data_IF_697872068827
#
_entry.id   IF_697872068827
#
_cell.length_a   1.000
_cell.length_b   1.000
_cell.length_c   1.000
_cell.angle_alpha   90.00
_cell.angle_beta   90.00
_cell.angle_gamma   90.00
#
_symmetry.space_group_name_H-M   'P 1'
#
loop_
_entity.id
_entity.type
_entity.pdbx_description
1 polymer ?
#
# COMPACT_ATOMS: atom_id res chain seq x y z
N UNK A 1 -12.29 13.49 -17.51
CA UNK A 1 -11.27 13.55 -17.79
C UNK A 1 -11.03 12.59 -18.22
N UNK A 2 -10.12 12.32 -19.48
CA UNK A 2 -9.34 11.49 -20.15
C UNK A 2 -7.81 11.53 -18.97
N UNK A 3 -7.65 10.31 -18.32
CA UNK A 3 -6.24 9.99 -18.38
C UNK A 3 -5.20 9.89 -19.59
N UNK A 4 -4.40 10.68 -19.63
CA UNK A 4 -3.29 10.53 -20.89
C UNK A 4 -2.41 9.62 -20.57
N UNK A 5 -2.61 8.59 -21.64
CA UNK A 5 -2.35 7.47 -21.36
C UNK A 5 -1.11 7.20 -22.04
N UNK A 6 -0.01 7.82 -22.22
CA UNK A 6 1.37 8.20 -22.85
C UNK A 6 2.30 7.35 -21.50
N UNK A 7 1.91 8.20 -20.52
CA UNK A 7 2.72 7.94 -18.83
C UNK A 7 2.20 6.43 -18.46
N UNK A 8 1.77 5.46 -18.77
CA UNK A 8 1.17 4.33 -18.24
C UNK A 8 2.24 3.53 -19.30
N UNK A 9 2.33 3.56 -20.60
CA UNK A 9 3.09 2.73 -21.47
C UNK A 9 4.78 3.11 -20.99
N UNK A 10 5.15 4.13 -20.87
CA UNK A 10 6.07 4.41 -19.96
C UNK A 10 6.07 3.54 -18.82
N UNK A 11 5.53 3.38 -17.90
CA UNK A 11 5.92 2.63 -16.74
C UNK A 11 6.30 0.83 -17.02
N UNK A 12 4.75 0.71 -18.01
CA UNK A 12 5.01 -0.49 -18.09
C UNK A 12 6.48 -1.28 -18.68
N UNK A 13 6.84 -0.06 -19.49
CA UNK A 13 8.23 -0.51 -20.15
C UNK A 13 9.78 -0.18 -19.19
N UNK A 14 9.57 0.92 -18.04
CA UNK A 14 10.11 0.98 -17.30
C UNK A 14 10.44 -0.27 -16.31
N UNK A 15 9.43 -1.05 -16.06
CA UNK A 15 9.51 -1.71 -15.14
C UNK A 15 9.86 -2.76 -16.15
N UNK A 16 9.31 -3.49 -17.32
CA UNK A 16 10.09 -4.74 -17.57
C UNK A 16 11.59 -4.66 -18.64
N UNK A 17 12.46 -3.24 -18.26
CA UNK A 17 13.73 -2.65 -17.94
C UNK A 17 14.42 -3.16 -16.63
N UNK A 18 13.31 -2.54 -15.63
CA UNK A 18 13.88 -3.07 -14.13
C UNK A 18 13.89 -4.74 -14.06
N UNK A 19 13.01 -5.20 -14.49
CA UNK A 19 13.25 -6.32 -14.15
C UNK A 19 14.74 -7.57 -14.87
N UNK A 20 14.71 -6.80 -16.27
CA UNK A 20 16.12 -7.39 -17.32
C UNK A 20 16.90 -6.74 -17.05
N UNK A 21 17.11 -5.71 -15.89
CA UNK A 21 18.78 -5.56 -15.45
C UNK A 21 18.69 -6.23 -14.31
N UNK A 22 17.54 -6.55 -13.71
CA UNK A 22 18.03 -7.27 -12.20
C UNK A 22 18.45 -8.49 -12.80
N UNK A 23 17.81 -9.26 -13.37
CA UNK A 23 18.37 -10.40 -14.16
C UNK A 23 19.32 -11.27 -14.39
N UNK A 24 19.86 -9.39 -15.18
CA UNK A 24 21.15 -9.64 -16.11
C UNK A 24 22.62 -8.82 -15.32
N UNK A 25 22.03 -7.97 -15.03
CA UNK A 25 23.00 -7.08 -14.22
C UNK A 25 23.16 -6.91 -12.79
N UNK A 26 22.07 -6.94 -11.83
CA UNK A 26 21.92 -7.35 -10.64
C UNK A 26 22.90 -7.77 -9.66
N UNK A 27 23.62 -9.02 -10.02
CA UNK A 27 24.41 -9.59 -9.48
C UNK A 27 25.78 -9.12 -9.23
N UNK A 28 26.02 -8.34 -10.27
CA UNK A 28 27.43 -7.72 -10.80
C UNK A 28 27.18 -6.15 -9.57
N UNK A 29 26.42 -5.60 -9.47
CA UNK A 29 26.47 -4.34 -9.03
C UNK A 29 26.03 -4.95 -7.55
N UNK A 30 25.48 -6.00 -6.92
CA UNK A 30 25.27 -6.28 -5.77
C UNK A 30 26.74 -6.60 -5.35
N UNK A 31 27.38 -7.34 -6.39
CA UNK A 31 29.06 -8.17 -6.04
C UNK A 31 29.83 -7.07 -5.60
N UNK A 32 29.46 -5.67 -6.05
CA UNK A 32 30.97 -4.88 -6.28
C UNK A 32 29.93 -4.10 -5.01
N UNK A 33 28.49 -4.00 -4.41
CA UNK A 33 28.15 -3.16 -3.00
C UNK A 33 28.36 -4.10 -2.04
N UNK A 34 28.55 -5.09 -2.12
CA UNK A 34 29.22 -6.22 -1.10
C UNK A 34 30.25 -6.65 -0.67
N UNK A 35 31.18 -5.75 -1.33
CA UNK A 35 32.73 -5.51 -1.55
C UNK A 35 33.44 -4.34 -1.14
N UNK A 36 32.45 -3.57 -1.09
CA UNK A 36 32.39 -2.39 -0.54
C UNK A 36 32.30 -1.54 1.11
N UNK A 37 33.38 -1.06 1.28
CA UNK A 37 33.49 -1.27 3.24
C UNK A 37 32.43 0.04 2.88
N UNK A 38 31.15 -0.41 4.17
CA UNK A 38 30.44 0.83 4.85
C UNK A 38 28.87 0.46 4.01
N UNK A 39 28.76 -0.61 2.98
CA UNK A 39 27.66 -0.86 2.95
C UNK A 39 26.94 -2.24 3.60
N UNK A 40 25.94 -1.98 4.39
CA UNK A 40 25.26 -2.83 4.93
C UNK A 40 23.83 -3.08 4.57
N UNK A 41 24.24 -4.53 4.62
CA UNK A 41 22.88 -5.94 3.59
C UNK A 41 23.06 -6.71 5.02
N UNK A 42 21.34 -6.38 5.43
CA UNK A 42 20.69 -7.52 6.39
C UNK A 42 20.80 -9.02 5.35
N UNK A 43 21.56 -9.76 5.63
CA UNK A 43 21.65 -10.86 4.60
C UNK A 43 20.83 -12.20 5.25
N UNK A 44 19.90 -12.33 4.35
CA UNK A 44 19.31 -13.62 4.88
C UNK A 44 19.90 -14.83 5.45
N UNK A 45 19.89 -15.49 6.30
CA UNK A 45 20.78 -16.76 6.59
C UNK A 45 21.76 -18.01 5.64
N UNK A 46 20.51 -18.11 5.21
CA UNK A 46 20.67 -19.10 3.70
C UNK A 46 21.32 -18.67 2.93
N UNK A 47 21.27 -17.15 2.48
CA UNK A 47 22.15 -16.72 1.78
C UNK A 47 23.48 -16.34 2.12
N UNK A 48 23.42 -15.80 3.49
CA UNK A 48 25.20 -15.32 4.27
C UNK A 48 25.92 -17.17 4.60
N UNK A 49 24.95 -17.96 4.13
CA UNK A 49 26.16 -19.21 4.36
C UNK A 49 26.77 -19.50 2.97
N UNK A 50 26.38 -19.00 1.99
CA UNK A 50 26.89 -19.19 0.98
C UNK A 50 28.25 -19.20 0.91
N UNK A 51 29.38 -19.62 0.26
CA UNK A 51 31.00 -19.63 0.81
C UNK A 51 31.59 -18.48 -0.16
N UNK A 52 30.67 -17.86 -1.39
CA UNK A 52 31.15 -16.69 -2.62
C UNK A 52 30.27 -16.08 -2.54
N UNK A 53 30.70 -14.41 -2.29
CA UNK A 53 29.97 -13.30 -2.82
C UNK A 53 29.30 -13.32 -3.97
N UNK A 54 29.83 -13.32 -4.84
CA UNK A 54 29.13 -13.99 -6.06
C UNK A 54 27.47 -14.81 -6.09
N UNK A 55 27.69 -16.21 -5.38
CA UNK A 55 26.57 -16.89 -5.45
C UNK A 55 25.90 -16.15 -4.17
N UNK A 56 26.09 -15.60 -3.37
CA UNK A 56 25.10 -14.58 -2.65
C UNK A 56 24.62 -13.38 -3.82
N UNK A 57 25.18 -12.79 -3.96
CA UNK A 57 24.75 -11.63 -5.01
C UNK A 57 23.86 -12.45 -5.90
N UNK A 58 23.91 -13.34 -6.40
CA UNK A 58 22.85 -14.36 -7.44
C UNK A 58 21.99 -14.71 -6.78
N UNK A 59 22.00 -15.09 -5.65
CA UNK A 59 20.79 -15.41 -4.92
C UNK A 59 20.07 -14.38 -4.54
N UNK A 60 20.89 -13.34 -4.18
CA UNK A 60 19.29 -12.13 -3.58
C UNK A 60 19.31 -11.94 -5.33
N UNK A 61 19.58 -11.83 -6.28
CA UNK A 61 18.79 -10.92 -7.08
C UNK A 61 18.05 -11.75 -7.64
N UNK A 62 18.12 -13.24 -7.96
CA UNK A 62 16.92 -13.80 -8.16
C UNK A 62 16.09 -13.74 -7.00
N UNK A 63 16.00 -13.78 -5.74
CA UNK A 63 14.80 -13.63 -4.72
C UNK A 63 14.08 -12.04 -5.56
N UNK A 64 14.77 -11.39 -5.67
CA UNK A 64 14.51 -10.00 -6.06
C UNK A 64 13.71 -10.04 -7.54
N UNK A 65 13.84 -10.74 -8.18
CA UNK A 65 13.51 -10.80 -9.42
C UNK A 65 11.86 -11.65 -9.25
N UNK A 66 12.44 -12.78 -8.49
CA UNK A 66 10.79 -13.60 -8.54
C UNK A 66 10.12 -12.95 -7.35
N UNK A 67 9.95 -11.69 -6.72
CA UNK A 67 9.42 -11.22 -5.68
C UNK A 67 8.89 -9.69 -6.94
N UNK A 68 9.52 -9.55 -8.06
CA UNK A 68 8.95 -8.17 -9.22
C UNK A 68 8.40 -8.85 -9.65
N UNK A 69 8.62 -10.10 -10.49
CA UNK A 69 7.63 -10.78 -11.21
C UNK A 69 6.14 -10.98 -10.91
N UNK A 70 5.69 -10.88 -9.41
CA UNK A 70 4.23 -10.65 -9.41
C UNK A 70 3.96 -9.08 -8.39
N UNK A 71 4.40 -8.48 -9.01
CA UNK A 71 4.36 -7.42 -8.36
C UNK A 71 2.99 -6.55 -8.83
N UNK A 72 2.42 -5.60 -7.88
CA UNK A 72 1.60 -4.88 -8.63
C UNK A 72 2.54 -3.39 -9.18
N UNK A 73 1.84 -2.85 -10.40
CA UNK A 73 2.18 -1.60 -10.77
C UNK A 73 1.87 -0.26 -10.28
N UNK A 74 2.45 0.74 -10.20
CA UNK A 74 1.44 2.03 -9.73
C UNK A 74 2.66 3.27 -10.34
N UNK A 75 1.53 3.86 -10.97
CA UNK A 75 2.35 4.92 -11.29
C UNK A 75 1.65 6.33 -10.64
N UNK A 76 2.06 7.33 -10.41
CA UNK A 76 2.29 8.34 -9.07
C UNK A 76 1.99 9.55 -10.44
N UNK A 77 1.48 10.34 -10.96
CA UNK A 77 1.24 11.49 -11.72
C UNK A 77 1.79 12.86 -10.91
N UNK A 78 1.60 13.83 -11.73
CA UNK A 78 2.33 15.11 -10.49
C UNK A 78 0.94 15.07 -10.02
N UNK A 79 -0.22 15.61 -10.52
CA UNK A 79 -1.13 15.95 -9.69
C UNK A 79 -1.85 15.13 -8.71
N UNK A 80 -1.58 13.77 -8.84
CA UNK A 80 -1.69 13.14 -7.86
C UNK A 80 -0.20 13.24 -6.97
N UNK A 81 0.74 13.31 -6.57
CA UNK A 81 2.15 13.36 -5.78
C UNK A 81 1.77 14.88 -5.35
N UNK A 82 1.33 15.91 -6.00
CA UNK A 82 0.96 17.03 -5.15
C UNK A 82 -0.61 17.23 -4.52
N UNK A 83 -1.30 16.63 -4.75
CA UNK A 83 -2.48 16.17 -3.52
C UNK A 83 -2.20 15.37 -2.76
N UNK A 84 -1.30 14.40 -2.66
CA UNK A 84 -0.66 13.81 -1.70
C UNK A 84 0.64 14.25 -0.76
N UNK A 85 1.14 15.28 -1.20
CA UNK A 85 1.91 16.21 -0.58
C UNK A 85 1.54 17.46 0.58
N UNK A 86 0.06 17.38 0.08
CA UNK A 86 -0.64 18.44 1.18
C UNK A 86 -1.26 17.67 2.20
N UNK A 87 -1.10 16.33 2.42
CA UNK A 87 -1.64 15.67 3.70
C UNK A 87 -0.87 16.09 4.52
N UNK A 88 -1.19 16.67 5.58
CA UNK A 88 -0.77 16.97 7.26
C UNK A 88 -0.61 16.46 8.05
N UNK A 89 0.62 15.23 8.52
CA UNK A 89 0.74 14.78 9.25
C UNK A 89 1.28 13.01 9.14
N UNK A 90 1.98 12.65 9.02
CA UNK A 90 2.35 11.06 9.20
C UNK A 90 1.36 10.41 10.62
N UNK A 91 0.16 10.12 10.42
CA UNK A 91 -0.19 9.64 11.96
C UNK A 91 1.12 8.37 12.42
N UNK A 92 1.32 8.12 13.34
CA UNK A 92 2.35 7.27 13.98
C UNK A 92 1.73 6.05 13.35
N UNK A 93 2.50 5.62 12.50
CA UNK A 93 2.08 3.97 11.55
C UNK A 93 2.83 3.21 12.58
N UNK A 94 1.48 2.75 13.56
CA UNK A 94 1.68 1.67 13.97
C UNK A 94 2.30 0.64 13.65
N UNK A 95 1.75 0.01 12.17
CA UNK A 95 1.86 -0.83 11.61
C UNK A 95 1.92 -0.50 10.24
N UNK A 96 3.07 -0.80 8.97
CA UNK A 96 3.22 -0.64 7.83
C UNK A 96 2.55 -1.45 7.00
N UNK A 97 2.37 -2.40 7.18
CA UNK A 97 1.61 -3.63 6.83
C UNK A 97 -0.35 -3.39 6.63
N UNK A 98 -0.54 -2.10 7.14
CA UNK A 98 -1.60 -1.82 6.62
C UNK A 98 -1.69 -0.92 5.65
N UNK A 99 -1.12 -0.20 5.49
CA UNK A 99 -0.80 0.31 4.40
C UNK A 99 -0.24 0.12 3.06
N UNK A 100 0.40 -1.13 3.11
CA UNK A 100 1.28 -1.30 2.09
C UNK A 100 0.35 -1.60 0.91
N UNK A 101 0.32 -1.25 -0.03
CA UNK A 101 -1.30 -1.26 -0.95
C UNK A 101 -1.07 -3.04 -1.57
N UNK A 102 -0.26 -3.79 -1.83
CA UNK A 102 0.23 -4.93 -2.11
C UNK A 102 1.40 -5.90 -1.76
N UNK A 103 1.45 -7.33 -1.91
CA UNK A 103 2.81 -7.56 -1.09
C UNK A 103 3.95 -7.53 -1.61
N UNK A 104 3.18 -7.12 -3.19
CA UNK A 104 5.02 -6.99 -3.81
C UNK A 104 4.81 -5.70 -4.61
N UNK A 105 5.75 -4.40 -4.73
CA UNK A 105 4.91 -3.77 -5.87
C UNK A 105 6.11 -2.97 -6.34
N UNK A 106 5.93 -2.37 -7.76
CA UNK A 106 7.05 -0.92 -8.33
C UNK A 106 5.87 -0.19 -8.47
N UNK A 107 6.44 1.34 -7.80
CA UNK A 107 5.86 2.45 -7.75
C UNK A 107 6.65 3.37 -8.31
N UNK A 108 6.15 4.46 -9.64
CA UNK A 108 7.03 5.03 -10.22
C UNK A 108 6.54 6.85 -10.25
N UNK A 109 7.18 7.48 -10.02
CA UNK A 109 6.61 9.26 -10.17
C UNK A 109 6.88 9.75 -11.04
N UNK A 110 6.14 10.03 -11.63
CA UNK A 110 5.96 11.38 -12.76
C UNK A 110 6.77 12.26 -12.64
N UNK A 111 6.63 12.94 -10.66
CA UNK A 111 7.37 13.98 -10.48
C UNK A 111 8.26 13.18 -9.40
N UNK A 112 9.23 13.40 -9.33
CA UNK A 112 9.83 12.67 -7.96
C UNK A 112 9.76 13.33 -6.72
N UNK A 113 9.51 12.19 -5.51
CA UNK A 113 9.27 12.77 -4.20
C UNK A 113 10.30 13.18 -3.70
N UNK A 114 11.78 12.91 -4.02
CA UNK A 114 12.91 13.42 -3.08
C UNK A 114 13.97 13.68 -4.67
N UNK A 115 14.96 14.56 -4.34
CA UNK A 115 16.10 14.69 -4.90
C UNK A 115 17.18 14.88 -3.14
N UNK A 116 18.05 13.09 -3.85
CA UNK A 116 19.07 13.13 -2.87
C UNK A 116 20.62 13.96 -3.31
N UNK A 117 21.46 13.65 -2.74
CA UNK A 117 22.57 14.79 -2.68
C UNK A 117 23.15 14.86 -4.33
N UNK A 118 23.55 16.04 -4.86
CA UNK A 118 24.04 15.88 -6.28
C UNK A 118 22.73 16.11 -7.19
N UNK A 119 22.01 16.40 -6.61
CA UNK A 119 20.31 16.57 -7.29
C UNK A 119 19.63 15.69 -7.94
N UNK A 120 20.43 14.40 -7.87
CA UNK A 120 19.33 12.85 -8.25
C UNK A 120 18.48 12.88 -7.73
N UNK A 121 17.39 12.31 -8.39
CA UNK A 121 16.45 11.95 -8.21
C UNK A 121 15.75 10.60 -7.70
N UNK A 122 15.13 9.79 -7.04
CA UNK A 122 14.42 9.00 -6.81
C UNK A 122 13.17 8.72 -7.59
N UNK A 123 13.33 7.93 -8.12
CA UNK A 123 12.56 8.05 -9.84
C UNK A 123 11.13 6.83 -9.52
N UNK A 124 11.88 6.17 -8.67
CA UNK A 124 10.86 4.30 -8.23
C UNK A 124 11.44 3.99 -6.64
N UNK A 125 10.60 3.17 -6.23
CA UNK A 125 10.63 2.11 -5.60
C UNK A 125 9.75 0.51 -5.80
N UNK A 126 10.81 -0.64 -5.27
CA UNK A 126 9.95 -1.72 -5.22
C UNK A 126 10.11 -2.04 -3.83
N UNK A 127 8.85 -3.18 -3.67
CA UNK A 127 8.97 -3.37 -2.62
C UNK A 127 8.45 -5.03 -2.45
N UNK A 128 8.94 -5.74 -1.32
CA UNK A 128 7.46 -7.14 -1.47
C UNK A 128 8.24 -7.66 0.17
N UNK A 129 7.76 -9.01 0.49
CA UNK A 129 8.26 -9.80 1.84
C UNK A 129 9.69 -9.91 2.12
N UNK A 130 10.55 -9.66 3.11
CA UNK A 130 11.37 -10.11 3.69
C UNK A 130 11.32 -11.37 4.62
N UNK A 131 12.41 -12.44 4.26
CA UNK A 131 12.49 -13.79 5.09
C UNK A 131 12.11 -13.76 6.45
N UNK A 132 12.26 -13.21 7.02
CA UNK A 132 11.62 -12.90 8.30
C UNK A 132 10.34 -12.37 8.58
N UNK A 133 9.52 -12.28 7.48
CA UNK A 133 8.42 -12.00 7.54
C UNK A 133 8.44 -9.81 7.61
N UNK A 134 9.12 -9.11 7.48
CA UNK A 134 9.68 -7.78 7.21
C UNK A 134 9.37 -7.46 6.07
N UNK A 135 9.41 -5.73 5.46
CA UNK A 135 9.39 -5.58 4.28
C UNK A 135 10.78 -4.91 4.04
N UNK A 136 11.13 -5.24 2.80
CA UNK A 136 12.39 -5.17 1.67
C UNK A 136 11.55 -3.94 0.70
N UNK A 137 12.46 -3.10 0.57
CA UNK A 137 12.44 -1.58 -0.42
C UNK A 137 13.69 -1.98 -1.06
N UNK A 138 13.88 -1.80 -2.36
CA UNK A 138 14.76 -1.40 -3.46
C UNK A 138 14.29 0.37 -3.65
N UNK A 139 15.08 1.36 -3.73
CA UNK A 139 15.01 2.53 -4.42
C UNK A 139 15.93 2.86 -5.37
N UNK A 140 15.05 2.92 -6.87
CA UNK A 140 15.70 3.48 -7.92
C UNK A 140 15.96 5.46 -8.19
N UNK A 141 16.63 5.50 -8.69
CA UNK A 141 17.33 6.86 -9.18
C UNK A 141 16.65 6.90 -11.08
N UNK A 142 16.67 8.18 -11.39
CA UNK A 142 17.11 8.16 -13.15
C UNK A 142 18.37 8.27 -13.20
N UNK A 143 18.64 7.22 -14.68
CA UNK A 143 20.10 6.69 -14.70
C UNK A 143 20.70 8.11 -15.69
N UNK A 144 19.46 8.90 -16.24
CA UNK A 144 20.41 10.00 -16.99
C UNK A 144 20.57 11.27 -16.67
N UNK A 145 19.85 11.47 -15.06
CA UNK A 145 20.07 12.38 -13.79
C UNK A 145 21.67 12.08 -13.08
N UNK A 146 21.39 10.71 -13.04
CA UNK A 146 23.28 10.07 -12.11
C UNK A 146 24.14 10.39 -13.23
N UNK A 147 23.65 10.43 -14.98
CA UNK A 147 24.98 10.56 -15.38
C UNK A 147 25.37 11.73 -15.50
N UNK A 148 24.54 12.87 -15.97
CA UNK A 148 24.55 14.49 -15.71
C UNK A 148 25.67 14.95 -14.61
N UNK A 149 24.89 14.30 -13.39
CA UNK A 149 25.91 14.48 -11.67
C UNK A 149 27.05 13.89 -12.17
N UNK A 150 27.62 13.09 -12.70
CA UNK A 150 28.39 12.11 -13.06
C UNK A 150 29.49 11.25 -11.56
N UNK A 151 28.17 10.63 -11.43
CA UNK A 151 27.70 9.72 -10.81
C UNK A 151 28.27 8.11 -11.31
N UNK A 152 27.38 8.22 -12.62
CA UNK A 152 27.43 6.88 -13.67
C UNK A 152 27.77 7.10 -14.67
N UNK A 153 28.47 6.20 -15.49
CA UNK A 153 29.04 6.54 -16.57
C UNK A 153 27.49 6.68 -17.67
N UNK A 154 28.16 7.02 -18.68
CA UNK A 154 26.36 6.96 -20.11
C UNK A 154 26.41 5.96 -20.57
N UNK A 155 27.63 4.85 -20.53
CA UNK A 155 27.46 3.61 -21.31
C UNK A 155 26.20 2.83 -20.19
N UNK A 156 26.02 3.21 -18.68
CA UNK A 156 24.73 2.74 -17.70
C UNK A 156 23.73 2.80 -18.23
N UNK A 157 23.30 3.83 -18.91
CA UNK A 157 21.88 4.20 -19.49
C UNK A 157 21.69 2.80 -20.37
N UNK A 158 22.84 1.97 -21.09
CA UNK A 158 22.33 1.20 -22.31
C UNK A 158 22.39 -0.17 -21.33
N UNK A 159 23.20 -0.44 -20.49
CA UNK A 159 22.91 -1.08 -19.62
C UNK A 159 21.69 -1.38 -18.54
N UNK A 160 21.70 -0.48 -18.10
CA UNK A 160 20.67 0.03 -16.92
C UNK A 160 19.26 0.71 -17.64
N UNK A 161 18.78 0.89 -18.32
CA UNK A 161 17.78 1.59 -19.19
C UNK A 161 17.74 2.80 -18.18
N UNK A 162 16.38 3.56 -18.27
CA UNK A 162 15.86 4.51 -17.27
C UNK A 162 16.20 4.55 -16.05
N UNK A 163 16.25 3.42 -14.82
CA UNK A 163 16.46 2.99 -13.56
C UNK A 163 18.05 2.59 -13.11
N UNK A 164 18.32 3.54 -12.42
CA UNK A 164 19.90 2.85 -11.81
C UNK A 164 19.50 2.28 -9.83
N UNK A 165 20.01 1.77 -9.84
CA UNK A 165 19.84 0.69 -8.60
C UNK A 165 20.63 1.78 -7.47
N UNK A 166 19.69 2.34 -6.47
CA UNK A 166 20.46 3.29 -5.70
C UNK A 166 20.60 3.00 -4.16
N UNK A 167 19.58 2.02 -3.16
CA UNK A 167 19.94 1.67 -2.19
C UNK A 167 18.91 0.69 -1.95
N UNK A 168 19.19 -0.33 -1.12
CA UNK A 168 18.30 -1.00 -0.34
C UNK A 168 17.92 -1.14 1.13
N UNK A 169 16.89 -1.47 1.55
CA UNK A 169 16.26 -0.94 2.91
C UNK A 169 15.37 -2.76 3.74
N UNK A 170 15.67 -2.81 4.32
CA UNK A 170 15.07 -3.35 5.11
C UNK A 170 13.94 -3.33 6.52
N UNK A 171 12.87 -3.63 6.43
CA UNK A 171 12.22 -3.20 8.35
C UNK A 171 11.96 -4.61 8.41
N UNK A 172 11.66 -4.44 9.69
CA UNK A 172 11.28 -6.27 10.43
C UNK A 172 10.08 -6.40 10.35
N UNK A 173 9.14 -6.88 11.09
CA UNK A 173 7.59 -6.88 11.22
C UNK A 173 7.53 -6.15 12.04
N UNK A 174 6.65 -5.18 12.01
CA UNK A 174 5.81 -4.86 12.82
C UNK A 174 6.82 -3.24 12.74
N UNK A 175 7.58 -3.49 12.46
CA UNK A 175 8.75 -1.91 13.26
C UNK A 175 8.91 -1.21 11.99
N UNK A 176 8.75 0.15 12.43
CA UNK A 176 9.40 1.34 11.52
C UNK A 176 10.32 1.10 10.85
N UNK A 177 11.23 1.67 10.18
CA UNK A 177 12.63 1.72 9.95
C UNK A 177 13.54 2.37 10.88
N UNK A 178 14.03 1.25 11.64
CA UNK A 178 14.81 1.99 13.04
C UNK A 178 15.51 3.04 13.29
N UNK A 179 15.91 3.94 11.95
CA UNK A 179 16.30 4.64 11.84
C UNK A 179 15.62 6.43 11.89
N UNK A 180 14.17 6.40 12.48
CA UNK A 180 13.23 7.11 12.11
C UNK A 180 12.83 7.52 13.25
N UNK A 181 13.56 7.86 14.34
CA UNK A 181 12.63 8.50 15.81
C UNK A 181 11.60 10.05 15.53
N UNK A 182 12.10 10.64 14.57
CA UNK A 182 11.77 11.92 14.11
C UNK A 182 11.41 11.80 12.39
N UNK A 183 10.19 11.54 11.52
CA UNK A 183 9.95 11.70 10.47
C UNK A 183 9.85 12.83 10.08
N UNK A 184 10.06 14.03 10.51
CA UNK A 184 10.38 15.92 10.00
C UNK A 184 11.76 15.45 9.44
N UNK A 185 12.73 14.33 10.10
CA UNK A 185 14.31 14.76 9.16
C UNK A 185 14.03 14.71 8.04
N UNK A 186 15.36 15.26 7.46
CA UNK A 186 15.41 14.70 5.85
C UNK A 186 15.57 13.94 5.11
N UNK A 187 16.61 12.87 6.16
CA UNK A 187 17.06 11.78 5.55
C UNK A 187 15.80 10.94 5.46
N UNK A 188 14.79 11.02 6.28
CA UNK A 188 13.47 10.09 5.96
C UNK A 188 12.05 11.04 4.58
N UNK A 189 12.67 11.55 3.92
CA UNK A 189 11.87 12.24 2.66
C UNK A 189 11.24 11.42 1.88
N UNK A 190 12.03 10.26 1.30
CA UNK A 190 11.95 9.15 0.84
C UNK A 190 10.64 8.39 1.20
N UNK A 191 11.25 7.65 2.35
CA UNK A 191 9.92 7.14 3.32
C UNK A 191 8.54 7.57 3.52
N UNK A 192 8.58 8.88 3.91
CA UNK A 192 7.51 9.68 4.19
C UNK A 192 6.95 9.57 2.72
N UNK A 193 7.46 10.16 1.65
CA UNK A 193 6.52 10.34 0.42
C UNK A 193 6.13 8.85 -0.03
N UNK A 194 6.55 8.10 0.40
CA UNK A 194 6.38 6.72 -0.43
C UNK A 194 5.29 6.23 0.69
N UNK A 195 5.69 6.24 1.87
CA UNK A 195 3.64 6.14 3.28
C UNK A 195 3.12 7.13 2.66
N UNK A 196 3.26 8.02 2.67
CA UNK A 196 1.61 8.91 2.07
C UNK A 196 1.33 8.63 0.84
N UNK A 197 2.00 7.99 -0.13
CA UNK A 197 1.66 7.57 -1.38
C UNK A 197 0.81 6.42 -1.38
N UNK A 198 1.19 5.67 -0.47
CA UNK A 198 0.49 4.10 0.25
C UNK A 198 -1.06 4.27 0.77
N UNK A 199 -0.37 5.00 1.98
CA UNK A 199 -1.72 5.55 2.71
C UNK A 199 -2.86 6.43 1.10
N UNK A 200 -2.35 7.23 0.70
CA UNK A 200 -3.38 7.52 -0.37
C UNK A 200 -4.07 6.28 -1.19
N UNK A 201 -3.14 5.93 -1.42
CA UNK A 201 -3.44 4.24 -2.49
C UNK A 201 -4.30 3.08 -1.54
N UNK A 202 -3.95 3.24 -0.35
CA UNK A 202 -4.85 1.99 0.73
C UNK A 202 -6.12 3.08 0.79
N UNK A 203 -6.36 4.13 1.16
CA UNK A 203 -7.37 5.29 0.76
C UNK A 203 -8.17 5.46 0.05
N UNK A 204 -8.00 4.76 -1.19
CA UNK A 204 -8.25 5.00 -2.56
C UNK A 204 -8.70 6.24 -2.89
N UNK A 205 -7.46 7.41 -2.55
CA UNK A 205 -7.49 8.23 -3.26
C UNK A 205 -6.70 8.69 -4.57
N UNK A 206 -5.70 7.82 -4.73
CA UNK A 206 -5.16 7.34 -5.80
C UNK A 206 -5.34 6.49 -6.59
N UNK A 207 -5.78 6.78 -7.94
CA UNK A 207 -6.68 5.56 -8.64
C UNK A 207 -5.55 5.48 -9.82
N UNK A 208 -4.59 4.44 -10.26
CA UNK A 208 -4.18 3.82 -11.04
C UNK A 208 -3.33 2.56 -10.57
N UNK A 209 -3.69 1.24 -10.92
CA UNK A 209 -2.83 -0.10 -10.34
C UNK A 209 -2.98 -0.83 -11.36
N UNK A 210 -1.62 -1.14 -12.19
CA UNK A 210 -2.11 -2.62 -13.15
C UNK A 210 -1.21 -3.44 -12.45
N UNK A 211 -2.10 -4.81 -12.16
CA UNK A 211 -1.59 -6.40 -12.07
C UNK A 211 -0.77 -6.76 -12.78
N UNK A 212 0.70 -7.00 -13.16
CA UNK A 212 1.02 -7.97 -13.91
C UNK A 212 0.74 -9.15 -13.57
N UNK A 213 -0.37 -10.15 -14.51
CA UNK A 213 -0.59 -10.99 -14.37
C UNK A 213 0.28 -12.06 -14.42
N UNK A 214 0.30 -13.13 -14.06
CA UNK A 214 1.60 -14.63 -14.47
C UNK A 214 1.81 -14.68 -15.97
N UNK A 215 2.58 -13.92 -16.47
CA UNK A 215 3.11 -13.57 -17.98
C UNK A 215 3.40 -15.21 -17.90
N UNK A 216 3.23 -16.00 -19.05
CA UNK A 216 3.31 -17.26 -19.08
C UNK A 216 4.40 -17.51 -20.22
N UNK A 217 4.45 -15.94 -20.90
CA UNK A 217 5.62 -15.75 -22.26
C UNK A 217 7.07 -14.39 -21.62
N UNK A 218 7.26 -14.60 -20.66
CA UNK A 218 8.76 -13.90 -20.58
C UNK A 218 9.65 -14.67 -21.42
N UNK A 219 9.61 -15.75 -21.85
CA UNK A 219 10.46 -16.48 -22.70
C UNK A 219 9.90 -15.96 -24.03
N UNK A 220 8.81 -15.51 -24.35
CA UNK A 220 8.38 -14.99 -25.75
C UNK A 220 8.72 -13.25 -25.89
N UNK A 221 9.11 -12.46 -24.82
CA UNK A 221 9.26 -11.50 -25.19
C UNK A 221 10.81 -11.14 -25.84
N UNK A 222 11.60 -12.11 -25.26
CA UNK A 222 13.18 -12.28 -25.71
C UNK A 222 12.74 -12.47 -27.61
N UNK A 223 12.25 -12.83 -28.44
CA UNK A 223 12.10 -13.10 -29.13
C UNK A 223 11.74 -11.82 -30.63
N UNK A 224 10.86 -10.86 -30.01
CA UNK A 224 10.37 -10.03 -30.66
C UNK A 224 10.40 -8.66 -30.33
N UNK A 225 11.78 -8.27 -30.81
CA UNK A 225 12.12 -6.66 -30.93
C UNK A 225 11.67 -6.00 -32.03
N UNK A 226 10.16 -6.28 -32.72
CA UNK A 226 9.74 -6.04 -33.65
C UNK A 226 8.22 -5.84 -33.23
N UNK A 227 7.46 -4.47 -32.71
CA UNK A 227 6.18 -4.24 -33.29
C UNK A 227 4.91 -4.77 -32.40
N UNK A 228 4.32 -4.10 -31.35
CA UNK A 228 2.81 -4.62 -31.05
C UNK A 228 2.60 -5.57 -30.07
N UNK A 229 2.31 -5.32 -29.09
CA UNK A 229 1.00 -6.25 -28.55
C UNK A 229 -0.12 -5.04 -27.26
N UNK A 230 -0.67 -5.37 -28.04
CA UNK A 230 -1.98 -4.60 -27.68
C UNK A 230 -2.26 -5.61 -26.03
N UNK A 231 -2.54 -5.10 -24.97
CA UNK A 231 -3.01 -5.04 -23.64
C UNK A 231 -4.22 -5.95 -23.77
N UNK A 232 -4.59 -7.26 -23.46
CA UNK A 232 -5.81 -7.15 -23.22
C UNK A 232 -5.94 -6.95 -21.31
N UNK A 233 -7.02 -5.99 -22.41
CA UNK A 233 -7.85 -5.33 -21.56
C UNK A 233 -8.83 -6.30 -20.46
N UNK A 234 -8.13 -6.81 -19.53
CA UNK A 234 -9.10 -7.00 -18.60
C UNK A 234 -9.70 -5.96 -17.14
N UNK A 235 -11.00 -4.79 -17.85
CA UNK A 235 -11.70 -4.21 -17.53
C UNK A 235 -11.91 -5.09 -16.36
N UNK A 236 -11.76 -4.91 -15.16
CA UNK A 236 -12.61 -5.36 -13.83
C UNK A 236 -13.33 -4.13 -13.92
N UNK A 237 -15.23 -4.74 -14.35
CA UNK A 237 -16.00 -3.72 -14.02
C UNK A 237 -15.66 -3.29 -12.32
N UNK A 238 -16.20 -2.04 -12.25
CA UNK A 238 -16.58 -1.47 -10.58
C UNK A 238 -18.21 -1.81 -10.59
N UNK A 239 -18.56 -2.92 -10.11
CA UNK A 239 -19.45 -3.18 -9.33
C UNK A 239 -19.20 -4.50 -8.35
N UNK A 240 -18.93 -4.42 -7.53
CA UNK A 240 -19.56 -4.67 -6.20
C UNK A 240 -18.55 -3.90 -4.91
N UNK A 241 -20.04 -2.79 -4.34
CA UNK A 241 -19.66 -2.24 -3.39
C UNK A 241 -18.94 -2.27 -1.89
N UNK A 242 -19.42 -3.54 -1.79
CA UNK A 242 -18.62 -4.04 -0.75
C UNK A 242 -17.22 -4.02 -0.33
N UNK A 243 -16.69 -3.30 0.67
CA UNK A 243 -15.46 -3.28 0.69
C UNK A 243 -15.36 -3.86 2.43
N UNK A 244 -15.17 -5.26 2.09
CA UNK A 244 -14.74 -5.94 3.67
C UNK A 244 -13.37 -5.51 4.34
N UNK A 245 -12.54 -5.33 3.56
CA UNK A 245 -11.08 -4.45 4.54
C UNK A 245 -11.23 -3.10 5.11
N UNK A 246 -12.36 -2.32 4.88
CA UNK A 246 -12.42 -0.99 5.77
C UNK A 246 -13.07 -1.48 7.07
N UNK A 247 -14.21 -2.13 7.03
CA UNK A 247 -14.69 -2.92 8.21
C UNK A 247 -13.45 -3.10 9.17
N UNK A 248 -12.60 -4.12 8.63
CA UNK A 248 -11.68 -5.13 9.50
C UNK A 248 -10.35 -3.78 10.02
N UNK A 249 -10.49 -2.56 9.12
CA UNK A 249 -9.48 -1.56 9.65
C UNK A 249 -10.29 -0.85 10.72
N UNK A 250 -11.55 -0.57 10.80
CA UNK A 250 -12.18 -0.14 12.18
C UNK A 250 -12.19 -1.05 13.09
N UNK A 251 -12.87 -1.66 12.98
CA UNK A 251 -12.62 -2.77 14.32
C UNK A 251 -11.22 -2.96 14.76
N UNK A 252 -10.28 -2.92 14.18
CA UNK A 252 -8.54 -3.25 14.30
C UNK A 252 -9.09 -2.04 15.39
N UNK A 253 -9.14 -0.56 15.02
CA UNK A 253 -8.77 1.24 15.57
C UNK A 253 -9.26 1.16 16.88
N UNK A 254 -10.80 0.48 16.35
CA UNK A 254 -11.00 0.45 17.72
C UNK A 254 -10.67 -0.58 19.23
N UNK A 255 -10.46 -1.43 18.57
CA UNK A 255 -9.54 -2.62 19.35
C UNK A 255 -8.24 -1.52 20.09
N UNK A 256 -7.57 -0.89 19.32
CA UNK A 256 -6.07 -0.37 19.72
C UNK A 256 -6.76 1.21 20.97
N UNK A 257 -7.84 1.68 20.55
CA UNK A 257 -8.28 2.91 21.15
C UNK A 257 -8.96 2.79 22.07
N UNK A 258 -8.57 1.09 22.83
CA UNK A 258 -8.76 0.43 24.28
C UNK A 258 -10.66 0.72 24.19
N UNK A 259 -11.46 0.43 23.43
CA UNK A 259 -13.04 0.50 23.23
C UNK A 259 -13.23 -1.16 23.94
N UNK A 260 -12.68 -1.79 24.08
CA UNK A 260 -12.75 -3.30 24.66
C UNK A 260 -14.00 -4.11 23.81
N UNK A 261 -13.55 -3.82 22.25
CA UNK A 261 -14.16 -4.71 21.65
C UNK A 261 -13.49 -6.28 21.21
N UNK A 262 -14.34 -7.16 21.34
CA UNK A 262 -14.21 -8.61 21.96
C UNK A 262 -14.25 -9.39 20.45
N UNK A 263 -14.10 -10.33 19.95
CA UNK A 263 -14.09 -11.11 18.92
C UNK A 263 -14.98 -12.82 19.54
N UNK A 264 -16.30 -12.09 19.61
CA UNK A 264 -17.56 -13.19 19.97
C UNK A 264 -18.26 -13.26 18.58
N UNK A 265 -17.99 -14.35 18.20
CA UNK A 265 -18.50 -15.04 17.08
C UNK A 265 -20.51 -14.25 17.08
N UNK A 266 -21.44 -13.98 16.39
CA UNK A 266 -22.65 -13.91 16.20
C UNK A 266 -23.16 -14.95 16.23
N UNK A 267 -24.37 -15.52 17.05
CA UNK A 267 -24.78 -16.89 17.09
C UNK A 267 -26.12 -16.77 16.02
N UNK A 268 -26.35 -16.14 15.60
CA UNK A 268 -27.55 -15.86 14.20
C UNK A 268 -27.35 -15.52 13.41
N UNK A 269 -28.48 -15.58 12.43
CA UNK A 269 -27.61 -15.57 11.04
C UNK A 269 -27.34 -14.54 10.47
N UNK A 270 -26.66 -13.97 10.08
CA UNK A 270 -25.62 -12.11 9.64
C UNK A 270 -25.57 -12.58 8.53
N UNK A 271 -26.25 -11.73 7.01
CA UNK A 271 -25.78 -11.66 5.93
C UNK A 271 -24.36 -11.88 5.56
N UNK A 272 -23.69 -11.98 4.59
CA UNK A 272 -22.18 -11.79 4.49
C UNK A 272 -21.56 -10.44 4.26
N UNK A 273 -22.41 -9.91 3.49
CA UNK A 273 -21.67 -8.54 3.49
C UNK A 273 -22.10 -7.64 4.93
N UNK A 274 -22.67 -8.06 6.26
CA UNK A 274 -23.12 -7.60 7.22
C UNK A 274 -21.72 -8.00 7.94
N UNK A 275 -21.40 -9.16 7.81
CA UNK A 275 -20.60 -10.08 8.42
C UNK A 275 -19.21 -9.49 8.80
N UNK A 276 -18.49 -8.87 8.07
CA UNK A 276 -17.35 -7.32 8.06
C UNK A 276 -17.53 -6.59 9.28
N UNK A 277 -18.88 -5.87 9.09
CA UNK A 277 -18.88 -4.87 10.19
C UNK A 277 -19.68 -5.51 11.40
N UNK A 278 -19.91 -6.78 11.79
CA UNK A 278 -20.44 -7.07 13.31
C UNK A 278 -19.06 -6.47 14.76
N UNK A 279 -19.32 -6.39 15.80
CA UNK A 279 -18.31 -5.92 16.62
C UNK A 279 -19.28 -6.70 17.69
N UNK A 280 -18.24 -7.19 18.50
CA UNK A 280 -19.06 -7.53 20.18
C UNK A 280 -18.64 -6.12 21.22
N UNK A 281 -19.32 -5.29 21.63
CA UNK A 281 -18.64 -4.05 22.57
C UNK A 281 -19.22 -4.84 23.97
N UNK A 282 -18.37 -4.89 25.31
CA UNK A 282 -18.73 -5.41 26.71
C UNK A 282 -19.51 -4.52 26.99
N UNK A 283 -20.11 -4.61 27.37
CA UNK A 283 -21.93 -4.01 28.48
C UNK A 283 -22.62 -3.87 27.26
N UNK A 284 -22.36 -3.49 26.15
CA UNK A 284 -23.29 -3.11 24.72
C UNK A 284 -23.99 -4.48 23.91
N UNK A 285 -23.08 -5.49 24.44
CA UNK A 285 -23.32 -6.87 23.28
C UNK A 285 -22.93 -6.99 21.91
N UNK A 286 -23.81 -7.86 20.83
CA UNK A 286 -23.64 -7.98 19.24
C UNK A 286 -23.73 -6.36 18.59
N UNK A 287 -22.83 -5.81 18.32
CA UNK A 287 -23.27 -4.56 17.42
C UNK A 287 -23.04 -4.81 15.94
N UNK A 288 -23.59 -3.96 14.98
CA UNK A 288 -22.37 -3.68 13.96
C UNK A 288 -22.43 -2.12 13.70
N UNK A 289 -21.42 -1.80 13.18
CA UNK A 289 -20.82 -0.37 12.68
C UNK A 289 -21.51 -0.15 11.53
N UNK A 290 -22.81 0.73 11.83
CA UNK A 290 -23.13 1.55 10.50
C UNK A 290 -23.35 2.99 10.41
N UNK A 291 -23.53 3.44 9.21
CA UNK A 291 -23.77 4.74 8.83
C UNK A 291 -24.62 5.17 9.11
N UNK A 292 -24.90 6.40 9.78
CA UNK A 292 -26.61 6.90 9.70
C UNK A 292 -26.60 7.93 9.64
N UNK A 293 -27.40 8.32 8.27
CA UNK A 293 -27.19 9.95 7.84
C UNK A 293 -27.78 11.15 8.89
N UNK A 294 -28.85 10.49 10.13
CA UNK A 294 -29.40 11.60 10.56
C UNK A 294 -27.99 12.50 11.84
N UNK A 295 -26.97 11.62 11.84
CA UNK A 295 -26.20 11.83 13.25
C UNK A 295 -25.55 13.00 12.67
N UNK A 296 -24.76 14.04 13.79
CA UNK A 296 -23.94 15.00 13.14
C UNK A 296 -22.57 14.83 13.62
N UNK A 297 -21.14 15.28 12.87
CA UNK A 297 -20.20 14.39 13.45
C UNK A 297 -19.85 15.19 14.71
N UNK A 298 -18.96 14.53 15.30
CA UNK A 298 -19.05 14.20 17.05
C UNK A 298 -19.93 14.20 18.12
N UNK A 299 -21.21 13.09 17.74
CA UNK A 299 -22.42 12.63 18.15
C UNK A 299 -22.04 11.44 18.71
N UNK A 300 -21.27 10.83 18.26
CA UNK A 300 -20.77 8.98 18.41
C UNK A 300 -19.82 8.72 18.98
N UNK A 301 -19.56 7.45 19.68
CA UNK A 301 -18.74 6.41 20.34
C UNK A 301 -18.00 5.88 19.52
N UNK A 302 -18.43 6.30 18.21
CA UNK A 302 -17.19 5.35 17.13
C UNK A 302 -16.32 6.51 16.65
N UNK A 303 -15.18 6.49 17.45
CA UNK A 303 -14.02 7.78 17.14
C UNK A 303 -14.04 7.62 15.09
N UNK A 304 -13.57 9.18 15.01
CA UNK A 304 -13.51 9.15 13.81
C UNK A 304 -12.19 9.13 13.63
N UNK A 305 -11.66 8.29 11.85
CA UNK A 305 -10.31 7.92 11.33
C UNK A 305 -9.80 9.60 11.02
N UNK A 306 -8.53 9.96 12.23
CA UNK A 306 -7.93 11.01 12.03
C UNK A 306 -8.85 12.34 11.88
N UNK A 307 -8.30 13.81 11.71
CA UNK A 307 -8.98 14.85 12.12
C UNK A 307 -9.23 15.43 10.77
N UNK A 308 -8.67 14.66 10.00
CA UNK A 308 -9.21 15.13 8.46
C UNK A 308 -9.77 14.68 7.73
N UNK A 309 -10.56 13.80 7.56
CA UNK A 309 -11.37 12.79 6.65
C UNK A 309 -12.82 12.31 7.85
N UNK A 310 -13.73 13.41 7.39
CA UNK A 310 -14.96 12.74 7.93
C UNK A 310 -15.15 11.77 7.42
N UNK A 311 -15.01 10.43 7.91
CA UNK A 311 -15.16 9.20 8.18
C UNK A 311 -16.62 9.51 9.00
N UNK A 312 -18.11 9.01 7.56
CA UNK A 312 -19.37 9.47 7.94
C UNK A 312 -19.66 9.52 9.51
N UNK A 313 -21.33 9.70 9.49
CA UNK A 313 -21.99 9.36 10.65
C UNK A 313 -22.31 8.30 11.48
N UNK A 314 -21.14 7.37 11.99
CA UNK A 314 -21.16 6.03 12.27
C UNK A 314 -21.11 5.64 13.89
N UNK A 315 -22.34 5.09 13.65
CA UNK A 315 -22.65 4.55 15.41
C UNK A 315 -22.51 2.96 15.49
N UNK A 316 -22.67 2.72 16.82
CA UNK A 316 -22.72 0.80 17.21
C UNK A 316 -24.50 0.79 17.18
N UNK A 317 -24.52 -0.07 16.16
CA UNK A 317 -25.64 -0.32 16.35
C UNK A 317 -26.19 -1.66 16.65
N UNK A 318 -27.51 -2.08 17.45
CA UNK A 318 -27.67 -3.65 17.99
C UNK A 318 -27.98 -4.09 16.38
N UNK A 319 -27.57 -5.52 16.44
CA UNK A 319 -27.26 -6.32 15.20
C UNK A 319 -29.05 -6.36 14.42
N UNK A 320 -29.97 -7.10 15.52
CA UNK A 320 -31.18 -7.24 15.26
C UNK A 320 -31.95 -6.18 14.82
N UNK A 321 -32.00 -4.88 15.51
CA UNK A 321 -32.49 -3.75 15.24
C UNK A 321 -31.57 -3.22 13.53
N UNK A 322 -31.20 -3.23 13.51
CA UNK A 322 -30.55 -3.32 11.56
C UNK A 322 -30.95 -3.93 11.02
N UNK A 323 -31.11 -5.36 11.15
CA UNK A 323 -31.72 -5.94 10.30
C UNK A 323 -33.40 -5.77 10.24
N UNK A 324 -33.98 -5.47 11.10
CA UNK A 324 -34.83 -5.43 11.17
C UNK A 324 -35.91 -3.99 10.23
N UNK A 325 -34.80 -3.25 10.91
CA UNK A 325 -34.86 -1.51 9.77
C UNK A 325 -34.71 -1.61 8.57
N UNK A 326 -33.87 -2.07 8.24
CA UNK A 326 -33.37 -2.38 7.11
C UNK A 326 -31.92 -1.89 6.98
N UNK A 327 -31.18 -2.14 5.66
CA UNK A 327 -29.85 -1.80 5.88
C UNK A 327 -29.34 -1.48 4.00
N UNK A 328 -28.69 -0.90 3.98
CA UNK A 328 -27.72 -0.68 2.29
C UNK A 328 -26.55 -0.15 2.25
N UNK A 329 -25.42 -0.93 1.32
CA UNK A 329 -24.37 -0.54 1.33
C UNK A 329 -23.88 0.38 0.22
N UNK A 330 -23.54 1.56 0.93
CA UNK A 330 -23.33 2.76 0.34
C UNK A 330 -21.95 3.18 0.88
N UNK A 331 -21.21 3.39 -0.12
CA UNK A 331 -20.05 4.26 -0.41
C UNK A 331 -18.77 3.78 0.86
N UNK A 332 -18.90 2.16 0.88
CA UNK A 332 -17.91 1.75 1.41
C UNK A 332 -18.81 1.48 2.69
N UNK A 333 -19.44 1.44 3.28
CA UNK A 333 -20.18 1.45 4.34
C UNK A 333 -21.67 0.50 4.48
N UNK A 334 -22.02 0.33 5.59
CA UNK A 334 -23.32 -0.06 5.70
C UNK A 334 -24.37 0.83 6.50
N UNK A 335 -25.39 1.16 5.60
CA UNK A 335 -25.91 2.67 5.88
C UNK A 335 -27.26 1.95 6.68
N UNK A 336 -28.03 2.85 7.59
CA UNK A 336 -28.36 2.30 8.37
C UNK A 336 -30.01 3.38 8.69
N UNK A 337 -31.17 3.44 7.96
CA UNK A 337 -32.46 4.41 8.44
C UNK A 337 -32.86 4.54 10.06
N UNK A 338 -31.89 3.81 11.48
CA UNK A 338 -31.94 4.06 12.27
C UNK A 338 -31.52 5.77 12.54
N UNK A 339 -32.51 6.04 13.46
CA UNK A 339 -32.31 7.32 13.97
C UNK A 339 -31.94 7.66 14.72
N UNK A 340 -30.89 8.76 14.99
CA UNK A 340 -29.93 8.86 16.41
C UNK A 340 -30.58 10.31 16.92
N UNK A 341 -30.88 10.50 18.29
CA UNK A 341 -31.64 11.87 18.71
C UNK A 341 -30.31 11.92 20.13
N UNK A 342 -29.86 13.49 19.72
CA UNK A 342 -28.25 13.54 21.29
C UNK A 342 -28.91 13.14 22.22
N UNK A 343 -30.12 13.42 22.80
CA UNK A 343 -30.77 12.75 24.40
C UNK A 343 -31.13 11.47 24.61
N UNK A 344 -31.11 10.64 23.09
CA UNK A 344 -31.52 9.72 23.79
C UNK A 344 -30.99 8.56 23.12
N UNK A 345 -29.92 8.76 22.19
CA UNK A 345 -29.14 7.92 21.84
C UNK A 345 -29.83 7.34 20.15
N UNK A 346 -29.15 6.04 19.68
CA UNK A 346 -30.20 5.06 19.09
C UNK A 346 -31.51 5.46 19.33
N UNK A 347 -32.50 5.71 18.49
CA UNK A 347 -33.92 4.79 18.47
C UNK A 347 -34.14 3.75 18.38
N UNK A 348 -34.18 2.91 18.79
CA UNK A 348 -35.22 1.64 18.82
C UNK A 348 -36.53 1.24 18.87
N UNK A 349 -37.19 0.86 18.46
CA UNK A 349 -38.75 0.60 18.19
C UNK A 349 -39.37 0.16 19.96
N UNK A 350 -39.85 1.01 20.62
CA UNK A 350 -40.54 0.24 22.46
C UNK A 350 -40.49 -1.59 22.27
N UNK A 351 -40.57 -2.40 21.42
CA UNK A 351 -40.29 -3.55 21.62
C UNK A 351 -39.45 -4.86 21.29
N UNK A 352 -38.53 -3.78 21.10
CA UNK A 352 -36.46 -4.35 20.42
C UNK A 352 -36.18 -5.02 22.31
N UNK A 353 -36.01 -5.92 22.29
CA UNK A 353 -34.99 -6.30 23.09
C UNK A 353 -33.52 -6.19 23.58
N UNK A 354 -33.49 -5.49 22.34
CA UNK A 354 -31.64 -4.85 22.46
C UNK A 354 -31.88 -3.54 23.04
N UNK A 355 -32.14 -3.04 24.15
CA UNK A 355 -32.23 -1.65 24.52
C UNK A 355 -30.84 -1.15 25.48
#
# INVERSE_FOLDING_TARGET
MSVDRTGIQDVHALWLQTLDFLHYNAPQTWTDMLQQEGVTFLMPPAVAALERVQDQAAALANAESRRLRKADLFYITREAAASVAGLIGVPCIAQIASIVPSPSGLMVWEEPPVHIERGVVLRAVSWGPAYDGGTWWSWWTDTAACVRASITEPSMLMIHGGLTFHEEVHTEPDFWPVQADDPALPEHLQFRALLFTWMAISCGLLVYRESVGPSQDICGHLRRTGMESRAVHRVIPASSSDRPELAQILRRQLQLDGRGIEERPYTGYLPAQLAPWHVYVPGLGHRLIVEIPSLEPGQTAVPTLGASRRVGNLAFAPVRTVLRQGWQFHNGYVQSLLRYEPEFGLLTEPGDEEF
#
